data_IF_520695776719
#
_entry.id   IF_520695776719
#
_cell.length_a   1.000
_cell.length_b   1.000
_cell.length_c   1.000
_cell.angle_alpha   90.00
_cell.angle_beta   90.00
_cell.angle_gamma   90.00
#
_symmetry.space_group_name_H-M   'P 1'
#
loop_
_entity.id
_entity.type
_entity.pdbx_description
1 polymer ?
#
# COMPACT_ATOMS: atom_id res chain seq x y z
N UNK A 1 -12.63 -8.34 9.76
CA UNK A 1 -11.69 -8.19 8.66
C UNK A 1 -11.94 -7.84 7.44
N UNK A 2 -11.34 -6.68 7.21
CA UNK A 2 -11.36 -6.01 5.71
C UNK A 2 -11.49 -6.85 4.33
N UNK A 3 -12.30 -6.63 3.77
CA UNK A 3 -12.40 -6.41 1.85
C UNK A 3 -11.13 -5.94 1.40
N UNK A 4 -10.20 -6.95 0.92
CA UNK A 4 -9.06 -6.08 0.01
C UNK A 4 -9.61 -6.34 -1.58
N UNK A 5 -9.65 -5.15 -2.33
CA UNK A 5 -9.64 -5.65 -4.06
C UNK A 5 -8.45 -4.82 -4.80
N UNK A 6 -7.60 -5.54 -5.17
CA UNK A 6 -6.27 -4.57 -6.23
C UNK A 6 -7.21 -4.33 -7.27
N UNK A 7 -6.88 -2.79 -7.34
CA UNK A 7 -7.35 -1.98 -8.44
C UNK A 7 -6.60 -1.94 -9.63
N UNK A 8 -5.41 -1.66 -9.34
CA UNK A 8 -4.08 -1.59 -10.12
C UNK A 8 -2.90 -2.14 -9.68
N UNK A 9 -1.84 -2.66 -10.81
CA UNK A 9 -0.70 -3.02 -9.98
C UNK A 9 0.12 -2.25 -11.41
N UNK A 10 0.83 -1.88 -10.92
CA UNK A 10 2.25 -0.71 -11.88
C UNK A 10 3.27 -0.91 -11.90
N UNK A 11 4.00 -2.22 -12.63
CA UNK A 11 5.38 -2.38 -12.31
C UNK A 11 6.21 -1.14 -13.21
N UNK A 12 7.18 -0.82 -11.96
CA UNK A 12 8.26 0.26 -11.74
C UNK A 12 9.65 -0.73 -12.71
N UNK A 13 9.72 -1.69 -12.09
CA UNK A 13 10.54 -2.51 -12.57
C UNK A 13 10.32 -4.30 -12.56
N UNK A 14 10.37 -5.45 -13.21
CA UNK A 14 10.24 -6.60 -12.52
C UNK A 14 10.59 -6.74 -10.99
N UNK A 15 11.13 -6.28 -10.27
CA UNK A 15 11.06 -6.35 -8.87
C UNK A 15 10.72 -4.97 -8.26
N UNK A 16 10.27 -4.45 -8.39
CA UNK A 16 9.46 -2.72 -8.09
C UNK A 16 7.70 -2.75 -8.27
N UNK A 17 7.12 -3.25 -7.54
CA UNK A 17 5.77 -2.42 -8.22
C UNK A 17 5.19 -1.20 -7.14
N UNK A 18 4.06 -0.50 -7.42
CA UNK A 18 3.09 -0.05 -6.91
C UNK A 18 1.83 -0.23 -7.13
N UNK A 19 1.16 -1.14 -5.96
CA UNK A 19 -0.31 -1.54 -6.08
C UNK A 19 -1.40 -0.37 -5.76
N UNK A 20 -2.56 -0.55 -6.00
CA UNK A 20 -3.71 0.08 -6.02
C UNK A 20 -4.47 -1.23 -5.67
N UNK A 21 -4.23 -0.50 -4.23
CA UNK A 21 -5.69 -1.56 -3.40
C UNK A 21 -6.68 -0.66 -2.49
N UNK A 22 -8.00 -0.96 -2.61
CA UNK A 22 -9.06 -0.91 -2.30
C UNK A 22 -9.46 -1.40 -1.06
N UNK A 23 -9.40 -0.92 0.23
CA UNK A 23 -10.04 -1.56 1.73
C UNK A 23 -11.44 -1.42 1.91
N UNK A 24 -12.03 -1.88 2.36
CA UNK A 24 -13.91 -1.58 2.64
C UNK A 24 -14.17 -2.96 3.80
N UNK A 25 -14.83 -2.10 4.59
CA UNK A 25 -15.61 -3.10 5.54
C UNK A 25 -16.95 -3.70 5.38
N UNK A 26 -17.25 -2.64 3.98
CA UNK A 26 -18.59 -3.29 3.42
C UNK A 26 -19.44 -1.57 3.25
N UNK A 27 -19.24 -0.60 4.66
CA UNK A 27 -20.14 0.56 4.75
C UNK A 27 -18.70 1.68 4.45
N UNK A 28 -17.64 1.34 4.70
CA UNK A 28 -16.62 2.32 3.84
C UNK A 28 -15.35 1.91 3.25
N UNK A 29 -14.69 2.22 2.42
CA UNK A 29 -14.14 1.91 1.79
C UNK A 29 -12.93 3.35 1.80
N UNK A 30 -11.58 2.72 1.59
CA UNK A 30 -10.55 3.74 1.16
C UNK A 30 -9.37 3.11 0.26
N UNK A 31 -8.83 3.77 -0.39
CA UNK A 31 -7.45 3.56 -1.46
C UNK A 31 -6.63 3.82 -0.91
N UNK A 32 -5.63 3.11 -1.02
CA UNK A 32 -4.23 2.77 -0.50
C UNK A 32 -3.52 2.59 -1.27
N UNK A 33 -2.07 3.16 -1.45
CA UNK A 33 -1.32 2.74 -1.93
C UNK A 33 0.04 2.01 -1.45
N UNK A 34 0.68 0.76 -2.25
CA UNK A 34 1.72 -0.20 -1.53
C UNK A 34 2.62 -0.18 -2.65
N UNK A 35 3.92 0.39 -2.02
CA UNK A 35 5.12 0.40 -2.94
C UNK A 35 6.08 -1.03 -2.46
N UNK A 36 6.41 -2.01 -3.34
CA UNK A 36 7.03 -3.22 -3.18
C UNK A 36 7.94 -2.87 -3.53
N UNK A 37 8.95 -3.52 -2.99
CA UNK A 37 10.42 -3.51 -3.24
C UNK A 37 11.20 -4.95 -2.92
N UNK A 38 11.51 -5.60 -4.38
CA UNK A 38 12.04 -6.84 -4.17
C UNK A 38 10.65 -7.61 -3.39
N UNK A 39 10.21 -7.94 -3.02
CA UNK A 39 8.95 -8.94 -2.23
C UNK A 39 9.40 -8.43 -0.99
N UNK A 40 10.13 -7.79 -0.07
CA UNK A 40 10.62 -7.47 1.02
C UNK A 40 10.77 -6.48 1.89
N UNK A 41 9.85 -5.50 0.86
CA UNK A 41 10.07 -4.05 1.75
C UNK A 41 8.12 -3.64 0.91
N UNK A 42 7.27 -3.32 2.19
CA UNK A 42 6.12 -2.87 1.73
C UNK A 42 6.18 -1.60 2.07
N UNK A 43 5.93 -0.72 1.54
CA UNK A 43 5.49 1.16 2.08
C UNK A 43 4.42 1.34 1.94
N UNK A 44 3.62 1.56 2.46
CA UNK A 44 2.25 2.04 1.95
C UNK A 44 1.58 3.74 2.57
N UNK A 45 0.80 3.96 1.60
CA UNK A 45 0.77 5.14 1.19
C UNK A 45 -0.84 5.70 1.37
N UNK A 46 -1.32 6.50 1.86
CA UNK A 46 -2.92 7.10 2.12
C UNK A 46 -3.14 7.61 1.01
N UNK A 47 -2.38 8.03 -0.01
CA UNK A 47 -2.69 9.06 -0.64
C UNK A 47 -1.59 9.17 -1.93
N UNK A 48 -1.94 9.55 -3.20
CA UNK A 48 -1.16 9.91 -4.04
C UNK A 48 -0.29 10.56 -3.68
N UNK A 49 -0.73 11.48 -3.36
CA UNK A 49 0.29 13.07 -2.85
C UNK A 49 1.95 12.14 -1.80
N UNK A 50 1.29 11.67 -0.56
CA UNK A 50 2.09 11.15 0.15
C UNK A 50 3.26 10.20 -0.72
N UNK A 51 3.08 9.38 -1.51
CA UNK A 51 3.78 8.76 -2.87
C UNK A 51 4.37 9.22 -3.22
N UNK A 52 4.03 10.36 -3.95
CA UNK A 52 4.83 11.49 -4.62
C UNK A 52 6.01 12.35 -4.06
N UNK A 53 5.41 12.75 -2.91
CA UNK A 53 6.83 13.08 -2.10
C UNK A 53 7.52 12.65 -1.47
N UNK A 54 7.29 11.11 -1.46
CA UNK A 54 8.15 10.19 -1.06
C UNK A 54 8.95 9.97 -1.99
N UNK A 55 9.05 9.92 -3.15
CA UNK A 55 9.83 10.02 -4.80
C UNK A 55 10.92 10.63 -4.99
N UNK A 56 10.11 12.07 -4.31
CA UNK A 56 11.14 13.20 -4.34
C UNK A 56 11.50 13.44 -2.85
N UNK A 57 11.87 12.78 -1.67
CA UNK A 57 12.54 12.94 -0.58
C UNK A 57 11.96 13.54 0.02
N UNK A 58 10.57 14.27 0.03
CA UNK A 58 10.18 15.36 0.63
C UNK A 58 9.26 14.53 1.38
N UNK A 59 9.39 13.29 1.66
CA UNK A 59 8.23 12.61 2.48
C UNK A 59 8.46 11.25 2.96
N UNK A 60 8.40 10.58 4.15
CA UNK A 60 8.25 9.30 4.55
C UNK A 60 7.20 8.39 4.04
N UNK A 61 7.27 7.04 3.69
CA UNK A 61 5.94 6.10 3.56
C UNK A 61 4.90 6.35 5.60
N UNK A 62 3.59 6.20 5.42
CA UNK A 62 3.10 6.00 6.18
C UNK A 62 3.18 4.94 7.23
N UNK A 63 3.57 3.95 6.78
CA UNK A 63 3.77 2.36 7.22
C UNK A 63 4.60 2.06 6.16
N UNK A 64 5.89 0.81 6.93
CA UNK A 64 6.59 0.11 6.46
C UNK A 64 6.80 -1.70 7.02
N UNK A 65 6.73 -2.41 6.15
CA UNK A 65 6.46 -3.76 6.37
C UNK A 65 7.65 -4.76 5.96
N UNK A 66 8.57 -5.32 6.07
CA UNK A 66 9.39 -6.69 5.86
C UNK A 66 8.62 -7.58 4.82
N UNK A 67 7.43 -8.09 5.67
CA UNK A 67 7.02 -9.38 5.12
C UNK A 67 5.19 -8.85 4.05
N UNK A 68 5.57 -9.80 3.62
CA UNK A 68 3.73 -10.21 2.71
C UNK A 68 2.79 -10.50 3.53
N UNK A 69 3.00 -11.06 4.99
CA UNK A 69 2.19 -11.45 6.32
C UNK A 69 1.99 -10.40 6.99
N UNK A 70 2.69 -9.37 7.68
CA UNK A 70 2.92 -8.11 8.65
C UNK A 70 1.75 -7.23 7.49
N UNK A 71 1.65 -7.10 6.19
CA UNK A 71 1.37 -5.91 5.39
C UNK A 71 0.21 -6.32 5.83
N UNK A 72 -0.47 -7.83 5.05
CA UNK A 72 -1.61 -8.28 5.63
C UNK A 72 -2.35 -7.98 6.08
N UNK A 73 -1.60 -8.66 7.49
CA UNK A 73 -2.32 -8.08 8.80
C UNK A 73 -2.88 -6.70 9.06
N UNK A 74 -2.04 -5.67 8.46
CA UNK A 74 -2.15 -4.53 9.02
C UNK A 74 -3.49 -3.87 8.05
N UNK A 75 -3.57 -4.79 6.78
CA UNK A 75 -4.56 -4.77 5.71
C UNK A 75 -6.41 -4.74 6.51
N UNK A 76 -6.07 -5.88 6.77
CA UNK A 76 -6.84 -6.79 7.69
C UNK A 76 -7.79 -6.00 8.68
N UNK A 77 -6.80 -5.08 9.30
CA UNK A 77 -7.23 -4.57 10.33
C UNK A 77 -7.26 -3.11 10.14
N UNK A 78 -6.93 -2.72 9.05
CA UNK A 78 -6.99 -1.14 8.75
C UNK A 78 -8.39 -0.32 9.40
N UNK A 79 -7.97 0.46 9.96
CA UNK A 79 -9.31 1.64 10.38
C UNK A 79 -9.78 2.22 9.36
N UNK A 80 -11.07 2.19 9.20
CA UNK A 80 -11.68 2.82 7.55
C UNK A 80 -12.56 4.44 8.50
#
# INVERSE_FOLDING_TARGET
MNTLTQQNCHYLTPNKTIETISVSNGVKAKTLFIYNYQGISFRVFASKQTLAAFWEGEAEEDQHFETEEELDAFLAHYEL
#
